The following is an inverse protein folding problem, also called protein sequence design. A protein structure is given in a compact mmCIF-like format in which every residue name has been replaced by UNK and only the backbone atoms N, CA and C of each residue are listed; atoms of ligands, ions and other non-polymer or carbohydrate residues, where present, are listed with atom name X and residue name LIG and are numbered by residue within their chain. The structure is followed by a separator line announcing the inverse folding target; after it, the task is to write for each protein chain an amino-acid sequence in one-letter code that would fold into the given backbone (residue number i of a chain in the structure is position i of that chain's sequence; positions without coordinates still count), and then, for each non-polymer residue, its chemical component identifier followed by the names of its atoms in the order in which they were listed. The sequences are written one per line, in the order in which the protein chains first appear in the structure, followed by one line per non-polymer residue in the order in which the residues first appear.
data_IF_645228241737
#
_entry.id   IF_645228241737
#
_cell.length_a   1.000
_cell.length_b   1.000
_cell.length_c   1.000
_cell.angle_alpha   90.00
_cell.angle_beta   90.00
_cell.angle_gamma   90.00
#
_symmetry.space_group_name_H-M   'P 1'
#
loop_
_entity.id
_entity.type
_entity.pdbx_description
1 polymer ?
#
# COMPACT_ATOMS: atom_id res chain seq x y z
N UNK A 1 -2.83 3.97 -46.59
CA UNK A 1 -4.51 3.78 -46.28
C UNK A 1 -4.23 3.55 -44.60
N UNK A 2 -3.59 2.70 -43.89
CA UNK A 2 -3.97 2.75 -42.38
C UNK A 2 -3.76 3.81 -41.64
N UNK A 3 -3.22 4.70 -42.15
CA UNK A 3 -2.90 6.27 -41.29
C UNK A 3 -4.22 6.96 -41.79
N UNK A 4 -4.76 6.90 -43.27
CA UNK A 4 -5.66 7.41 -43.70
C UNK A 4 -7.02 7.25 -42.41
N UNK A 5 -7.44 6.09 -42.62
CA UNK A 5 -8.33 5.29 -41.75
C UNK A 5 -8.27 6.16 -39.69
N UNK A 6 -7.30 5.76 -39.52
CA UNK A 6 -6.69 6.43 -38.27
C UNK A 6 -7.32 7.42 -38.05
N UNK A 7 -6.74 8.75 -38.98
CA UNK A 7 -6.84 9.96 -39.39
C UNK A 7 -8.53 10.17 -39.52
N UNK A 8 -8.92 9.60 -40.07
CA UNK A 8 -10.69 9.62 -40.01
C UNK A 8 -11.08 9.22 -38.60
N UNK A 9 -11.08 8.06 -38.18
CA UNK A 9 -11.56 7.77 -36.91
C UNK A 9 -11.38 8.91 -36.05
N UNK A 10 -10.09 9.24 -35.82
CA UNK A 10 -9.68 10.33 -34.79
C UNK A 10 -10.38 11.32 -34.78
N UNK A 11 -10.62 12.12 -36.25
CA UNK A 11 -11.41 13.01 -36.65
C UNK A 11 -13.07 12.56 -36.09
N UNK A 12 -13.25 11.80 -36.49
CA UNK A 12 -15.07 11.38 -36.20
C UNK A 12 -15.41 11.67 -34.97
N UNK A 13 -14.08 10.82 -33.77
CA UNK A 13 -14.47 11.38 -32.76
C UNK A 13 -14.44 12.21 -31.85
N UNK A 14 -13.31 13.27 -32.27
CA UNK A 14 -13.22 14.54 -31.69
C UNK A 14 -14.24 15.29 -32.24
N UNK A 15 -14.74 15.85 -33.36
CA UNK A 15 -16.12 16.35 -33.41
C UNK A 15 -17.07 16.11 -32.70
N UNK A 16 -17.37 14.86 -32.36
CA UNK A 16 -18.43 14.29 -30.99
C UNK A 16 -17.90 15.09 -29.61
N UNK A 17 -18.83 15.70 -29.23
CA UNK A 17 -18.80 16.68 -28.07
C UNK A 17 -19.24 15.97 -26.79
N UNK A 18 -18.90 14.63 -26.85
CA UNK A 18 -19.32 13.81 -25.82
C UNK A 18 -17.96 13.54 -25.16
N UNK A 19 -16.77 13.37 -26.04
CA UNK A 19 -15.77 12.32 -25.26
C UNK A 19 -14.77 14.03 -24.62
N UNK A 20 -15.00 15.22 -25.32
CA UNK A 20 -14.22 15.97 -24.47
C UNK A 20 -14.96 16.14 -23.14
N UNK A 21 -16.59 16.05 -23.06
CA UNK A 21 -16.71 16.23 -21.74
C UNK A 21 -16.73 14.99 -20.70
N UNK A 22 -16.32 14.20 -21.47
CA UNK A 22 -15.90 13.01 -20.66
C UNK A 22 -14.44 12.85 -20.42
N UNK A 23 -13.73 13.26 -20.63
CA UNK A 23 -11.95 13.91 -20.26
C UNK A 23 -12.36 15.12 -19.37
N UNK A 24 -13.12 15.66 -19.37
CA UNK A 24 -13.28 16.87 -18.43
C UNK A 24 -13.76 16.15 -17.31
N UNK A 25 -14.83 15.50 -17.72
CA UNK A 25 -15.58 14.79 -15.96
C UNK A 25 -14.58 13.75 -15.70
N UNK A 26 -13.45 13.53 -16.12
CA UNK A 26 -12.67 12.73 -15.97
C UNK A 26 -11.39 13.50 -15.11
N UNK A 27 -10.60 14.07 -15.66
CA UNK A 27 -10.02 15.40 -14.74
C UNK A 27 -10.14 15.81 -13.98
N UNK A 28 -11.63 16.74 -13.28
CA UNK A 28 -11.72 16.99 -12.58
C UNK A 28 -12.33 15.90 -11.43
N UNK A 29 -13.25 14.52 -12.12
CA UNK A 29 -12.29 13.71 -10.40
C UNK A 29 -10.86 13.51 -10.10
N UNK A 30 -10.29 13.39 -10.96
CA UNK A 30 -9.05 13.47 -10.72
C UNK A 30 -8.61 14.28 -9.96
N UNK A 31 -8.66 15.83 -10.34
CA UNK A 31 -8.63 16.61 -9.46
C UNK A 31 -9.26 16.44 -8.28
N UNK A 32 -9.80 16.41 -7.69
CA UNK A 32 -10.71 16.08 -6.65
C UNK A 32 -10.01 14.82 -5.70
N UNK A 33 -9.66 13.54 -6.37
CA UNK A 33 -9.23 12.60 -5.73
C UNK A 33 -7.41 13.18 -5.38
N UNK A 34 -6.88 13.87 -6.17
CA UNK A 34 -5.17 14.06 -5.91
C UNK A 34 -5.17 15.29 -4.84
N UNK A 35 -6.52 16.24 -4.77
CA UNK A 35 -6.89 17.42 -3.36
C UNK A 35 -6.99 16.55 -2.11
N UNK A 36 -7.49 15.05 -2.05
CA UNK A 36 -7.98 14.39 -1.00
C UNK A 36 -7.01 13.87 -0.54
N UNK A 37 -6.22 12.92 -1.40
CA UNK A 37 -4.79 12.94 -1.31
C UNK A 37 -3.63 13.88 -0.90
N UNK A 38 -3.31 14.95 -1.31
CA UNK A 38 -2.20 15.71 -1.22
C UNK A 38 -2.79 16.26 0.27
N UNK A 39 -4.04 16.45 0.99
CA UNK A 39 -4.55 16.54 2.11
C UNK A 39 -4.09 15.76 2.90
N UNK A 40 -4.47 14.56 2.75
CA UNK A 40 -4.09 13.23 3.55
C UNK A 40 -2.41 13.69 4.13
N UNK A 41 -1.52 13.54 3.03
CA UNK A 41 -0.17 13.85 2.98
C UNK A 41 0.00 14.80 4.06
N UNK A 42 -0.36 15.93 4.00
CA UNK A 42 -0.41 16.95 4.75
C UNK A 42 -0.68 16.58 6.18
N UNK A 43 -1.73 15.83 6.49
CA UNK A 43 -1.94 15.67 7.89
C UNK A 43 -1.06 14.48 8.23
N UNK A 44 -0.90 13.48 8.04
CA UNK A 44 0.33 12.54 8.03
C UNK A 44 1.57 13.24 8.52
N UNK A 45 1.77 14.16 7.51
CA UNK A 45 3.48 14.58 7.77
C UNK A 45 3.23 15.56 9.20
N UNK A 46 2.49 16.31 8.93
CA UNK A 46 2.04 17.48 10.29
C UNK A 46 1.73 16.40 11.60
N UNK A 47 0.95 15.08 11.21
CA UNK A 47 1.43 14.48 12.68
C UNK A 47 2.55 13.65 13.12
N UNK A 48 3.28 13.47 12.00
CA UNK A 48 4.12 12.55 12.27
C UNK A 48 5.71 13.92 12.54
N UNK A 49 5.74 14.84 12.31
CA UNK A 49 6.42 15.92 12.59
C UNK A 49 6.09 16.70 14.03
N UNK A 50 4.89 16.32 14.74
CA UNK A 50 4.34 16.73 15.78
C UNK A 50 5.12 15.43 17.14
N UNK A 51 4.84 13.91 16.27
CA UNK A 51 5.45 13.01 17.34
C UNK A 51 7.23 12.80 17.24
N UNK A 52 7.89 13.70 16.27
CA UNK A 52 9.10 13.92 16.35
C UNK A 52 9.69 15.01 17.24
N UNK A 53 9.19 15.94 17.36
CA UNK A 53 9.09 17.25 18.01
C UNK A 53 9.11 17.26 19.40
N UNK A 54 8.03 15.66 20.00
CA UNK A 54 7.62 15.36 20.99
C UNK A 54 8.77 14.74 21.89
N UNK A 55 9.21 13.91 20.85
CA UNK A 55 10.65 13.35 21.11
C UNK A 55 11.92 14.02 21.32
N UNK A 56 12.15 15.19 20.47
CA UNK A 56 13.06 16.15 20.63
C UNK A 56 13.00 16.67 21.81
N UNK A 57 11.90 17.28 22.32
CA UNK A 57 11.23 18.43 23.71
C UNK A 57 11.72 16.93 24.85
N UNK A 58 10.98 15.80 24.71
CA UNK A 58 11.37 14.65 25.68
C UNK A 58 13.18 14.65 26.27
N UNK A 59 13.56 14.54 24.69
CA UNK A 59 15.24 14.14 25.19
C UNK A 59 15.84 15.21 25.96
N UNK A 60 15.52 16.91 25.56
CA UNK A 60 15.93 18.09 25.78
C UNK A 60 15.71 17.92 27.38
N UNK A 61 14.25 17.99 27.73
CA UNK A 61 13.89 17.59 28.98
C UNK A 61 15.01 16.91 30.07
N UNK A 62 14.95 15.73 29.27
CA UNK A 62 15.90 14.74 30.16
C UNK A 62 17.41 15.14 30.23
N UNK A 63 17.89 15.60 28.96
CA UNK A 63 19.59 16.05 29.46
C UNK A 63 19.24 17.09 30.52
N UNK A 64 18.58 17.90 30.27
CA UNK A 64 18.52 18.82 31.62
C UNK A 64 18.65 18.35 32.89
N UNK A 65 17.86 17.36 33.03
CA UNK A 65 17.52 16.67 34.85
C UNK A 65 18.52 15.95 34.69
N UNK A 66 19.46 15.48 33.47
CA UNK A 66 20.95 14.98 34.29
C UNK A 66 22.10 15.69 34.05
N UNK A 67 21.75 16.82 33.67
CA UNK A 67 23.00 18.22 34.25
C UNK A 67 22.57 18.99 35.10
N UNK A 68 21.54 18.29 36.13
CA UNK A 68 21.62 18.73 37.51
C UNK A 68 22.34 18.04 38.46
N UNK A 69 23.64 18.53 39.47
CA UNK A 69 24.35 17.78 40.42
C UNK A 69 23.39 16.67 41.04
N UNK A 70 24.36 15.35 40.63
CA UNK A 70 23.50 14.13 41.13
C UNK A 70 23.38 14.68 43.18
N UNK A 71 22.61 15.05 43.72
CA UNK A 71 22.49 14.99 45.11
C UNK A 71 21.08 13.61 45.43
N UNK A 72 21.17 13.66 46.83
CA UNK A 72 20.43 12.09 46.86
C UNK A 72 19.37 12.73 46.87
N UNK A 73 18.74 14.30 47.17
CA UNK A 73 17.48 14.08 47.08
C UNK A 73 16.80 14.73 45.16
N UNK A 74 18.16 14.97 44.47
CA UNK A 74 18.18 14.88 43.13
C UNK A 74 17.54 13.52 42.34
N UNK A 75 18.18 12.18 43.06
CA UNK A 75 18.09 11.22 42.90
C UNK A 75 17.07 10.59 42.75
N UNK A 76 16.24 11.11 43.73
CA UNK A 76 14.45 10.79 44.03
C UNK A 76 13.84 11.44 43.45
N UNK A 77 14.04 12.50 42.91
CA UNK A 77 13.10 13.61 42.21
C UNK A 77 13.89 13.01 40.69
N UNK A 78 14.43 13.12 40.05
CA UNK A 78 15.12 12.52 38.85
C UNK A 78 15.40 11.24 38.38
N UNK A 79 15.64 10.41 39.19
CA UNK A 79 15.81 9.18 39.27
C UNK A 79 15.63 8.41 38.11
N UNK A 80 14.30 8.28 37.68
CA UNK A 80 13.93 8.10 35.86
C UNK A 80 14.80 8.49 35.31
N UNK A 81 14.99 9.62 34.94
CA UNK A 81 16.15 10.04 33.75
C UNK A 81 17.13 9.84 34.23
N UNK A 82 17.57 9.46 35.36
CA UNK A 82 19.23 9.29 35.04
C UNK A 82 19.85 7.98 34.66
N UNK A 83 18.39 6.93 34.39
CA UNK A 83 18.23 5.36 34.23
C UNK A 83 18.42 5.37 32.62
N UNK A 84 19.19 4.44 31.90
CA UNK A 84 19.01 3.77 30.37
C UNK A 84 17.58 3.79 30.37
N UNK A 85 17.00 3.36 31.38
CA UNK A 85 15.79 2.59 31.25
C UNK A 85 14.45 3.33 31.25
N UNK A 86 15.21 5.14 30.92
CA UNK A 86 14.09 6.01 30.71
C UNK A 86 14.11 6.54 29.68
N UNK A 87 15.22 5.80 28.20
CA UNK A 87 15.07 5.93 27.45
C UNK A 87 13.71 5.70 26.32
N UNK A 88 13.52 6.49 25.49
CA UNK A 88 11.83 6.73 25.05
C UNK A 88 12.33 7.13 23.59
N UNK A 89 12.28 6.74 22.32
CA UNK A 89 12.67 6.66 21.06
C UNK A 89 11.23 6.55 20.16
N UNK A 90 11.62 7.26 19.14
CA UNK A 90 10.42 7.23 18.27
C UNK A 90 10.91 6.50 16.44
N UNK A 91 10.25 5.64 16.44
CA UNK A 91 9.99 4.99 15.03
C UNK A 91 8.98 5.02 14.00
N UNK A 92 9.11 6.06 12.89
CA UNK A 92 8.24 6.74 12.07
C UNK A 92 7.95 6.07 10.61
N UNK A 93 7.10 5.85 9.93
CA UNK A 93 6.77 5.40 9.07
C UNK A 93 5.83 6.59 7.89
N UNK A 94 7.32 7.26 7.15
CA UNK A 94 7.00 8.35 6.22
C UNK A 94 5.88 8.13 5.52
N UNK A 95 5.23 9.69 4.68
CA UNK A 95 4.81 8.94 3.41
C UNK A 95 5.67 8.35 2.39
N UNK A 96 5.00 7.59 1.27
CA UNK A 96 5.64 7.14 0.18
C UNK A 96 5.98 8.68 -0.83
N UNK A 97 6.91 8.52 -2.01
CA UNK A 97 7.21 9.28 -2.68
C UNK A 97 6.04 9.48 -3.66
N UNK A 98 4.83 8.77 -3.65
CA UNK A 98 3.68 9.19 -4.36
C UNK A 98 2.27 9.15 -3.41
N UNK A 99 2.49 9.20 -2.19
CA UNK A 99 1.37 8.80 -0.95
C UNK A 99 -0.06 9.58 -1.73
N UNK A 100 -0.12 10.82 -2.22
CA UNK A 100 -1.30 11.11 -2.83
C UNK A 100 -2.03 10.82 -4.14
N UNK A 101 -1.14 9.31 -4.85
CA UNK A 101 -1.75 8.46 -5.67
C UNK A 101 -3.10 7.52 -4.70
N UNK A 102 -2.61 7.13 -3.57
CA UNK A 102 -3.74 6.31 -2.80
C UNK A 102 -3.17 6.33 -1.70
N UNK A 103 -4.02 6.32 -0.44
CA UNK A 103 -4.22 6.34 0.54
C UNK A 103 -4.39 5.01 1.07
N UNK A 104 -5.17 3.88 0.53
CA UNK A 104 -5.31 2.70 0.13
C UNK A 104 -5.29 1.88 1.60
N UNK A 105 -4.32 0.76 2.07
CA UNK A 105 -4.53 -0.01 3.17
C UNK A 105 -3.70 1.25 4.28
N UNK A 106 -3.17 1.84 3.80
CA UNK A 106 -2.07 2.95 5.17
C UNK A 106 -2.72 3.41 6.16
N UNK A 107 -3.86 3.37 6.11
CA UNK A 107 -4.40 4.18 7.83
C UNK A 107 -4.62 2.85 8.70
N UNK A 108 -4.55 1.37 7.84
CA UNK A 108 -5.10 0.61 8.89
C UNK A 108 -3.64 -0.19 9.40
N UNK A 109 -2.57 0.95 8.77
CA UNK A 109 -1.44 0.31 10.14
C UNK A 109 -0.68 1.30 10.79
N UNK A 110 -0.02 1.24 11.85
CA UNK A 110 0.96 2.33 12.72
C UNK A 110 1.74 3.16 11.65
N UNK A 111 1.67 4.47 11.75
CA UNK A 111 2.78 5.43 11.33
C UNK A 111 3.90 5.26 12.09
N UNK A 112 4.20 5.15 13.65
CA UNK A 112 4.91 5.59 14.20
C UNK A 112 4.60 4.20 15.30
N UNK A 113 5.81 4.62 16.31
CA UNK A 113 6.09 3.21 17.15
C UNK A 113 7.11 3.94 18.13
N UNK A 114 6.21 3.80 19.46
CA UNK A 114 6.92 4.33 20.91
C UNK A 114 7.93 2.89 21.28
N UNK A 115 8.88 3.51 21.07
CA UNK A 115 10.29 2.35 21.62
C UNK A 115 11.00 2.51 23.01
N UNK A 116 10.43 1.62 23.48
CA UNK A 116 11.14 1.50 25.27
C UNK A 116 11.39 0.36 25.35
N UNK A 117 12.85 0.31 26.50
CA UNK A 117 13.67 -1.15 26.62
C UNK A 117 12.64 -2.00 27.32
N UNK A 118 12.01 -1.55 28.09
CA UNK A 118 10.44 -2.43 28.84
C UNK A 118 9.25 -2.60 28.38
N UNK A 119 8.98 -2.04 27.22
CA UNK A 119 8.01 -2.13 26.78
C UNK A 119 8.13 -3.34 26.07
N UNK A 120 6.98 -4.64 26.50
CA UNK A 120 6.57 -5.30 25.28
C UNK A 120 6.43 -5.41 23.99
N UNK A 121 6.94 -6.07 23.36
CA UNK A 121 6.97 -6.25 21.21
C UNK A 121 5.96 -5.94 20.83
N UNK A 122 4.42 -6.78 21.50
CA UNK A 122 3.35 -6.03 21.00
C UNK A 122 3.09 -4.95 20.62
N UNK A 123 3.32 -3.89 22.18
CA UNK A 123 2.69 -2.82 22.61
C UNK A 123 3.39 -1.53 22.02
N UNK A 124 4.52 -1.83 21.35
CA UNK A 124 5.29 -0.25 20.19
C UNK A 124 4.61 0.54 19.43
N UNK A 125 3.32 0.03 19.10
CA UNK A 125 2.15 0.40 18.24
C UNK A 125 1.54 1.06 18.70
N UNK A 126 0.72 0.52 20.06
CA UNK A 126 -0.88 0.88 21.03
C UNK A 126 -1.25 2.60 20.76
N UNK A 127 0.04 3.21 20.89
CA UNK A 127 -0.10 4.77 21.23
C UNK A 127 -0.39 5.14 19.41
N UNK A 128 -0.08 4.71 18.67
CA UNK A 128 0.14 5.14 17.59
C UNK A 128 -0.89 4.99 16.20
N UNK A 129 -2.06 3.40 16.77
CA UNK A 129 -3.22 3.59 15.94
C UNK A 129 -3.78 4.59 15.55
N UNK A 130 -3.86 4.59 14.27
CA UNK A 130 -4.74 5.83 13.21
C UNK A 130 -6.49 6.02 14.58
N UNK A 131 -6.78 7.22 14.05
CA UNK A 131 -8.18 6.67 14.86
C UNK A 131 -8.95 5.73 14.78
N UNK A 132 -9.80 5.59 15.49
CA UNK A 132 -10.96 4.95 15.24
C UNK A 132 -12.67 4.90 14.24
N UNK A 133 -11.61 5.07 12.60
CA UNK A 133 -12.43 5.17 11.74
C UNK A 133 -13.32 3.98 11.83
N UNK A 134 -14.47 4.54 10.68
CA UNK A 134 -15.93 3.69 10.71
C UNK A 134 -15.84 2.84 9.93
N UNK A 135 -15.47 1.25 10.50
CA UNK A 135 -14.70 -0.15 9.32
C UNK A 135 -16.15 0.13 8.32
N UNK A 136 -17.10 0.61 7.99
CA UNK A 136 -17.69 1.02 6.64
C UNK A 136 -17.07 2.01 5.66
N UNK A 137 -16.62 2.77 6.19
CA UNK A 137 -15.82 4.05 5.53
C UNK A 137 -14.20 3.53 5.23
N UNK A 138 -13.89 2.23 5.48
CA UNK A 138 -12.55 1.84 5.17
C UNK A 138 -12.78 0.65 4.51
N UNK A 139 -14.20 -0.02 4.16
CA UNK A 139 -14.49 -1.29 3.47
C UNK A 139 -14.72 -0.27 2.19
N UNK A 140 -15.48 0.74 2.07
CA UNK A 140 -15.81 1.63 1.19
C UNK A 140 -14.40 1.72 0.08
N UNK A 141 -13.41 2.21 0.89
CA UNK A 141 -12.48 2.91 0.47
C UNK A 141 -12.07 4.07 0.34
N UNK A 142 -11.47 5.06 0.13
CA UNK A 142 -11.75 6.28 0.02
C UNK A 142 -11.29 6.95 -1.15
N UNK A 143 -12.14 7.74 -1.39
CA UNK A 143 -12.29 8.76 -3.00
C UNK A 143 -10.93 9.29 -3.21
N UNK A 144 -9.98 8.15 -4.04
CA UNK A 144 -8.33 8.72 -4.44
C UNK A 144 -8.48 8.90 -6.05
N UNK A 145 -6.84 8.81 -6.21
CA UNK A 145 -6.60 8.74 -7.18
C UNK A 145 -6.64 7.01 -7.77
N UNK A 146 -6.00 6.19 -7.19
CA UNK A 146 -6.42 4.95 -7.29
C UNK A 146 -7.73 4.52 -7.37
N UNK A 147 -8.79 4.74 -6.76
CA UNK A 147 -10.20 4.57 -7.08
C UNK A 147 -10.42 5.05 -8.29
N UNK A 148 -10.27 6.31 -8.92
CA UNK A 148 -10.59 7.09 -10.12
C UNK A 148 -10.03 5.49 -11.27
N UNK A 149 -8.30 5.45 -10.87
CA UNK A 149 -7.94 4.79 -11.82
C UNK A 149 -8.43 3.23 -12.55
N UNK A 150 -8.89 2.41 -11.04
CA UNK A 150 -8.78 0.82 -10.87
C UNK A 150 -10.81 0.81 -11.03
N UNK A 151 -11.66 1.94 -10.79
CA UNK A 151 -13.23 1.81 -11.30
C UNK A 151 -13.83 2.22 -12.15
N UNK A 152 -13.11 3.65 -12.07
CA UNK A 152 -13.87 5.12 -13.25
C UNK A 152 -12.96 4.95 -14.67
N UNK A 153 -11.64 4.52 -14.80
CA UNK A 153 -10.98 4.58 -15.87
C UNK A 153 -11.59 3.85 -16.96
N UNK A 154 -11.93 2.23 -16.34
CA UNK A 154 -12.30 1.14 -17.30
C UNK A 154 -13.57 1.66 -18.01
N UNK A 155 -14.54 2.31 -17.07
CA UNK A 155 -15.68 2.83 -17.74
C UNK A 155 -15.47 4.11 -18.93
N UNK A 156 -14.66 4.59 -18.97
CA UNK A 156 -14.37 5.23 -19.57
C UNK A 156 -13.63 5.14 -20.76
N UNK A 157 -13.02 4.29 -20.77
CA UNK A 157 -12.37 3.52 -22.11
C UNK A 157 -13.25 2.72 -22.63
N UNK A 158 -14.45 2.07 -22.23
CA UNK A 158 -14.91 1.18 -22.45
C UNK A 158 -16.35 2.11 -23.36
N UNK A 159 -16.57 2.75 -22.61
CA UNK A 159 -18.21 4.40 -23.18
C UNK A 159 -17.57 4.81 -24.55
N UNK A 160 -15.60 5.05 -24.21
CA UNK A 160 -15.42 5.21 -25.61
C UNK A 160 -15.14 4.17 -27.01
N UNK A 161 -15.00 2.90 -26.45
CA UNK A 161 -15.07 1.46 -27.14
C UNK A 161 -16.06 0.66 -27.65
N UNK A 162 -17.48 0.76 -26.81
CA UNK A 162 -18.37 -0.39 -26.82
C UNK A 162 -18.57 -0.41 -28.35
N UNK A 163 -18.98 1.18 -29.23
CA UNK A 163 -19.25 0.89 -30.55
C UNK A 163 -18.65 0.73 -31.68
N UNK A 164 -17.09 0.10 -31.50
CA UNK A 164 -15.71 0.18 -32.28
C UNK A 164 -16.27 -0.52 -34.16
N UNK A 165 -17.10 -1.60 -33.51
CA UNK A 165 -17.47 -2.02 -34.97
C UNK A 165 -18.82 -2.79 -34.77
N UNK A 166 -19.53 -2.61 -34.03
CA UNK A 166 -20.82 -3.34 -33.72
C UNK A 166 -21.88 -2.26 -34.17
N UNK A 167 -22.00 -0.59 -33.99
CA UNK A 167 -22.46 0.24 -35.06
C UNK A 167 -22.50 0.17 -36.40
N UNK A 168 -21.57 -0.11 -36.97
CA UNK A 168 -21.43 -0.43 -38.39
C UNK A 168 -22.16 -1.32 -39.13
N UNK A 169 -22.16 -2.76 -37.78
CA UNK A 169 -22.84 -3.56 -38.21
C UNK A 169 -23.98 -3.71 -38.22
N UNK A 170 -24.60 -3.51 -37.12
CA UNK A 170 -26.04 -2.42 -36.78
C UNK A 170 -26.84 -1.78 -38.09
N UNK A 171 -26.65 -0.57 -38.81
CA UNK A 171 -26.59 0.18 -40.11
C UNK A 171 -26.41 -0.67 -41.37
N UNK A 172 -25.89 -2.39 -41.69
CA UNK A 172 -25.37 -3.02 -42.38
C UNK A 172 -24.44 -2.27 -43.17
N UNK A 173 -23.62 -1.64 -43.07
CA UNK A 173 -22.51 -1.01 -43.57
C UNK A 173 -21.16 -2.07 -43.42
N UNK A 174 -20.98 -2.96 -42.35
CA UNK A 174 -20.16 -4.00 -42.16
C UNK A 174 -20.05 -4.99 -43.95
N UNK A 175 -20.67 -5.39 -44.71
CA UNK A 175 -20.41 -5.57 -45.90
C UNK A 175 -20.04 -4.84 -46.96
N UNK A 176 -20.17 -3.83 -46.73
CA UNK A 176 -19.49 -2.60 -48.00
C UNK A 176 -17.67 -2.25 -47.24
N UNK A 177 -18.09 -2.30 -45.74
CA UNK A 177 -16.80 -1.81 -45.92
C UNK A 177 -15.59 -3.09 -45.40
N UNK A 178 -16.32 -4.53 -45.81
CA UNK A 178 -15.88 -5.71 -45.80
C UNK A 178 -15.12 -6.00 -47.18
N UNK A 179 -15.85 -5.29 -48.24
CA UNK A 179 -15.60 -5.45 -49.71
C UNK A 179 -14.68 -4.03 -50.15
N UNK A 180 -14.12 -3.16 -49.52
CA UNK A 180 -12.70 -2.51 -49.81
C UNK A 180 -11.47 -3.33 -49.44
N UNK A 181 -10.66 -3.30 -50.67
CA UNK A 181 -9.37 -3.63 -50.60
C UNK A 181 -8.75 -3.60 -49.09
N UNK A 182 -8.94 -4.31 -47.90
CA UNK A 182 -8.38 -3.83 -47.08
C UNK A 182 -8.82 -4.53 -46.18
N UNK A 183 -7.66 -6.12 -45.69
CA UNK A 183 -8.31 -6.77 -44.78
C UNK A 183 -8.88 -6.72 -43.31
N UNK A 184 -10.24 -7.11 -42.72
CA UNK A 184 -10.86 -6.86 -42.05
C UNK A 184 -9.80 -6.80 -40.51
N UNK A 185 -8.66 -7.45 -40.39
CA UNK A 185 -8.42 -7.76 -39.34
C UNK A 185 -7.44 -6.14 -39.42
N UNK A 186 -7.10 -5.43 -40.59
CA UNK A 186 -5.86 -4.27 -40.95
C UNK A 186 -7.57 -3.12 -40.49
N UNK A 187 -8.18 -3.28 -40.74
CA UNK A 187 -9.14 -2.31 -40.31
C UNK A 187 -9.91 -2.13 -38.73
N UNK A 188 -9.85 -3.35 -38.67
CA UNK A 188 -9.99 -3.06 -36.51
C UNK A 188 -8.88 -3.09 -36.34
N UNK A 189 -7.33 -3.14 -36.41
CA UNK A 189 -6.13 -2.77 -35.89
C UNK A 189 -6.56 -0.85 -36.29
N UNK A 190 -6.35 -0.49 -37.18
CA UNK A 190 -6.85 1.18 -37.57
C UNK A 190 -7.91 1.58 -36.41
N UNK A 191 -9.14 0.84 -36.36
CA UNK A 191 -9.71 1.72 -35.73
C UNK A 191 -9.14 1.16 -33.89
N UNK A 192 -8.77 0.12 -33.15
CA UNK A 192 -8.46 -0.37 -32.18
C UNK A 192 -6.93 1.24 -31.98
N UNK A 193 -6.45 1.05 -32.91
CA UNK A 193 -5.25 1.94 -32.94
C UNK A 193 -5.63 3.80 -32.61
N UNK A 194 -6.67 4.64 -33.34
CA UNK A 194 -7.05 5.78 -32.91
C UNK A 194 -7.70 5.55 -32.29
N UNK A 195 -8.30 4.68 -31.39
CA UNK A 195 -9.26 4.37 -29.93
C UNK A 195 -8.16 4.85 -28.56
N UNK A 196 -6.74 3.95 -29.25
CA UNK A 196 -5.40 3.57 -28.16
C UNK A 196 -5.24 5.17 -28.03
N UNK A 197 -4.90 5.78 -29.24
CA UNK A 197 -4.80 7.23 -29.72
C UNK A 197 -5.45 8.65 -28.49
N UNK A 198 -6.59 7.89 -28.25
CA UNK A 198 -7.41 9.07 -28.28
C UNK A 198 -7.93 8.60 -26.59
N UNK A 199 -7.31 7.40 -26.42
CA UNK A 199 -8.19 7.07 -24.62
C UNK A 199 -7.09 6.67 -24.01
N UNK A 200 -6.11 6.35 -24.27
CA UNK A 200 -4.95 6.32 -23.21
C UNK A 200 -4.03 7.76 -23.00
N UNK A 201 -3.56 7.93 -23.94
CA UNK A 201 -2.88 9.58 -24.07
C UNK A 201 -3.38 10.23 -22.45
N UNK A 202 -4.73 10.63 -22.98
CA UNK A 202 -5.27 11.64 -22.04
C UNK A 202 -5.61 11.39 -20.34
N UNK A 203 -5.81 10.20 -19.91
CA UNK A 203 -6.12 10.07 -18.25
C UNK A 203 -4.49 9.94 -17.94
N UNK A 204 -3.37 9.56 -19.01
CA UNK A 204 -1.83 9.20 -18.78
C UNK A 204 -1.62 10.02 -17.95
N UNK A 205 -1.93 11.53 -18.94
CA UNK A 205 -1.64 13.19 -18.76
C UNK A 205 -1.88 13.97 -17.57
N UNK A 206 -3.35 13.43 -17.19
CA UNK A 206 -4.33 13.98 -16.30
C UNK A 206 -3.37 13.32 -14.79
N UNK A 207 -3.03 12.26 -14.89
CA UNK A 207 -2.46 11.76 -13.83
C UNK A 207 -1.10 12.51 -13.01
N UNK A 208 -0.37 12.13 -14.32
CA UNK A 208 0.90 12.89 -14.09
C UNK A 208 0.94 14.72 -13.51
N UNK A 209 -0.30 14.92 -14.44
CA UNK A 209 -0.66 16.78 -13.99
C UNK A 209 -0.66 16.67 -12.58
N UNK A 210 -1.87 15.33 -12.30
CA UNK A 210 -2.64 15.74 -10.94
C UNK A 210 -1.62 15.08 -9.87
N UNK A 211 -0.66 14.35 -10.23
CA UNK A 211 0.25 13.77 -9.22
C UNK A 211 1.25 14.82 -8.82
N UNK A 212 1.79 15.42 -9.98
CA UNK A 212 3.04 16.71 -9.86
C UNK A 212 2.36 17.80 -9.36
N UNK A 213 1.11 18.53 -9.45
CA UNK A 213 0.17 19.24 -8.43
C UNK A 213 0.49 18.81 -7.18
N UNK A 214 0.09 17.60 -6.73
CA UNK A 214 0.44 17.08 -5.36
C UNK A 214 1.21 16.64 -5.09
N UNK A 215 2.70 17.46 -5.30
CA UNK A 215 3.83 17.32 -4.85
C UNK A 215 4.82 16.07 -5.59
N UNK A 216 4.64 15.43 -6.28
CA UNK A 216 5.30 14.39 -6.69
C UNK A 216 6.83 15.17 -7.72
N UNK A 217 7.65 14.43 -7.17
CA UNK A 217 9.17 15.08 -7.57
C UNK A 217 9.52 13.68 -8.49
N UNK A 218 9.50 12.84 -8.30
CA UNK A 218 10.09 11.64 -8.55
C UNK A 218 9.50 11.16 -10.04
N UNK A 219 10.83 11.52 -11.39
CA UNK A 219 10.18 11.39 -12.32
C UNK A 219 10.43 9.72 -13.27
N UNK A 220 11.07 8.98 -12.10
CA UNK A 220 11.04 7.59 -11.98
C UNK A 220 9.52 6.69 -11.64
N UNK A 221 8.89 6.86 -10.63
CA UNK A 221 7.75 6.67 -9.56
C UNK A 221 6.60 7.13 -10.75
N UNK A 222 6.62 8.81 -11.25
CA UNK A 222 5.78 8.75 -12.14
C UNK A 222 5.44 8.43 -13.71
N UNK A 223 6.66 7.91 -13.87
CA UNK A 223 7.06 7.26 -15.43
C UNK A 223 6.46 5.85 -15.04
N UNK A 224 6.73 5.20 -13.82
CA UNK A 224 5.95 3.40 -13.65
C UNK A 224 4.91 3.98 -13.38
N UNK A 225 3.72 4.64 -12.81
CA UNK A 225 2.17 5.13 -12.99
C UNK A 225 1.94 4.71 -14.05
N UNK A 226 2.54 6.03 -14.95
CA UNK A 226 1.85 6.50 -16.47
C UNK A 226 2.17 4.98 -17.10
N UNK A 227 3.28 4.15 -17.06
CA UNK A 227 3.46 3.09 -17.74
C UNK A 227 2.05 1.88 -17.31
N UNK A 228 1.88 1.90 -15.84
CA UNK A 228 0.82 0.94 -15.60
C UNK A 228 -0.64 1.72 -15.51
N UNK A 229 -1.10 2.51 -15.64
CA UNK A 229 -2.27 3.13 -16.13
C UNK A 229 -2.13 2.86 -17.57
N UNK A 230 -1.37 3.49 -18.54
CA UNK A 230 -1.53 3.26 -19.56
C UNK A 230 -1.74 1.82 -19.92
N UNK A 231 -0.84 0.26 -19.91
CA UNK A 231 -1.50 -0.44 -19.47
C UNK A 231 -2.47 -1.54 -19.38
N UNK A 232 -3.30 -0.98 -18.79
CA UNK A 232 -4.44 -0.67 -17.78
C UNK A 232 -5.74 -0.18 -19.06
N UNK A 233 -5.42 0.52 -19.19
CA UNK A 233 -6.30 1.29 -20.50
C UNK A 233 -6.08 0.46 -21.50
N UNK A 234 -4.97 0.18 -22.01
CA UNK A 234 -4.69 -0.97 -23.37
C UNK A 234 -5.48 -2.55 -22.93
N UNK A 235 -5.65 -2.90 -21.59
CA UNK A 235 -6.49 -4.21 -21.58
C UNK A 235 -7.78 -3.47 -21.86
N UNK A 236 -8.14 -2.85 -21.12
CA UNK A 236 -9.87 -2.16 -21.42
C UNK A 236 -10.14 -2.19 -22.75
N UNK A 237 -9.58 -1.68 -23.95
CA UNK A 237 -9.65 -1.23 -25.24
C UNK A 237 -9.45 -2.62 -25.64
N UNK A 238 -8.58 -4.00 -25.44
CA UNK A 238 -8.81 -4.88 -25.90
C UNK A 238 -9.63 -5.90 -25.42
N UNK A 239 -10.45 -5.93 -24.27
CA UNK A 239 -11.57 -6.15 -23.80
C UNK A 239 -12.80 -5.70 -24.96
N UNK A 240 -12.85 -4.35 -24.69
CA UNK A 240 -13.56 -4.10 -26.01
C UNK A 240 -13.65 -4.26 -27.00
N UNK A 241 -12.64 -4.66 -27.76
CA UNK A 241 -12.32 -4.73 -29.13
C UNK A 241 -12.71 -6.58 -28.90
N UNK A 242 -12.77 -7.17 -27.93
CA UNK A 242 -13.11 -8.29 -28.17
C UNK A 242 -14.83 -8.63 -28.04
N UNK A 243 -14.90 -7.66 -27.11
CA UNK A 243 -16.84 -7.77 -26.99
C UNK A 243 -17.29 -7.39 -28.68
N UNK A 244 -16.80 -6.52 -29.11
CA UNK A 244 -17.46 -5.58 -30.34
C UNK A 244 -17.56 -7.14 -30.90
N UNK A 245 -16.08 -7.96 -31.51
CA UNK A 245 -16.42 -8.97 -32.15
C UNK A 245 -17.37 -10.42 -32.07
N UNK A 246 -17.80 -9.76 -30.85
CA UNK A 246 -18.70 -11.19 -30.00
C UNK A 246 -20.41 -10.55 -30.24
N UNK A 247 -20.22 -9.65 -30.19
CA UNK A 247 -21.72 -8.74 -30.18
C UNK A 247 -22.28 -8.44 -31.71
N UNK A 248 -23.78 -8.90 -31.60
CA UNK A 248 -24.23 -8.72 -32.99
C UNK A 248 -25.11 -7.30 -33.34
N UNK A 249 -24.68 -6.35 -32.16
CA UNK A 249 -25.48 -4.71 -32.12
C UNK A 249 -25.04 -4.04 -31.10
N UNK A 250 -24.86 -2.43 -31.08
CA UNK A 250 -24.23 -2.01 -30.15
C UNK A 250 -24.38 -2.04 -28.34
N UNK A 251 -26.10 -2.45 -28.38
CA UNK A 251 -26.21 -2.32 -27.20
C UNK A 251 -26.23 -4.16 -26.46
N UNK A 252 -25.76 -5.08 -27.37
CA UNK A 252 -25.26 -6.22 -26.57
C UNK A 252 -23.65 -5.76 -26.72
N UNK A 253 -23.07 -4.80 -27.34
CA UNK A 253 -21.49 -4.84 -26.98
C UNK A 253 -21.17 -3.81 -26.16
N UNK A 254 -22.34 -3.07 -25.44
CA UNK A 254 -22.73 -2.01 -24.24
C UNK A 254 -22.59 -3.09 -23.29
N UNK A 255 -23.67 -4.03 -23.21
CA UNK A 255 -24.11 -4.98 -22.34
C UNK A 255 -22.81 -5.72 -21.50
N UNK A 256 -22.12 -6.11 -23.02
CA UNK A 256 -20.73 -7.09 -22.54
C UNK A 256 -19.58 -6.29 -22.21
N UNK A 257 -19.16 -4.80 -22.60
CA UNK A 257 -18.17 -4.05 -21.57
C UNK A 257 -18.88 -4.06 -20.55
N UNK A 258 -20.05 -3.46 -19.96
CA UNK A 258 -20.39 -3.31 -18.74
C UNK A 258 -20.14 -4.83 -17.85
N UNK A 259 -20.54 -6.03 -17.71
CA UNK A 259 -21.08 -7.21 -17.57
C UNK A 259 -19.19 -8.01 -17.84
N UNK A 260 -18.17 -7.08 -18.49
CA UNK A 260 -16.52 -7.68 -18.60
C UNK A 260 -16.49 -6.87 -17.13
N UNK A 261 -16.88 -5.70 -17.09
CA UNK A 261 -16.21 -4.88 -15.94
C UNK A 261 -16.57 -5.09 -14.80
N UNK A 262 -17.99 -5.20 -14.59
CA UNK A 262 -18.49 -5.77 -13.39
C UNK A 262 -18.15 -7.11 -12.83
N UNK A 263 -17.41 -8.03 -13.73
CA UNK A 263 -16.93 -9.51 -13.45
C UNK A 263 -15.58 -8.70 -13.15
N UNK A 264 -15.05 -8.03 -13.67
CA UNK A 264 -13.35 -8.18 -13.39
C UNK A 264 -13.06 -7.37 -12.34
N UNK A 265 -13.54 -6.20 -12.58
CA UNK A 265 -13.61 -5.13 -10.83
C UNK A 265 -13.92 -5.43 -9.80
N UNK A 266 -15.09 -6.00 -9.71
CA UNK A 266 -16.29 -6.07 -8.63
C UNK A 266 -16.05 -7.84 -8.57
N UNK A 267 -17.01 -8.66 -8.94
CA UNK A 267 -17.06 -10.01 -8.89
C UNK A 267 -16.03 -10.42 -8.68
N UNK A 268 -14.69 -10.97 -9.52
CA UNK A 268 -14.05 -11.44 -9.38
C UNK A 268 -12.66 -11.18 -8.10
N UNK A 269 -12.96 -10.01 -7.51
CA UNK A 269 -12.30 -9.39 -6.38
C UNK A 269 -12.97 -10.01 -4.96
N UNK A 270 -14.12 -9.98 -5.61
CA UNK A 270 -15.02 -10.55 -4.18
C UNK A 270 -15.12 -11.72 -3.68
N UNK A 271 -15.32 -12.26 -4.95
CA UNK A 271 -15.03 -13.78 -5.22
C UNK A 271 -13.86 -14.74 -4.32
N UNK A 272 -12.93 -13.91 -4.98
CA UNK A 272 -11.45 -14.18 -4.32
C UNK A 272 -10.99 -14.17 -3.10
N UNK A 273 -11.63 -13.21 -2.66
CA UNK A 273 -11.45 -12.44 -1.42
C UNK A 273 -12.03 -13.52 -0.04
N UNK A 274 -13.36 -14.00 -0.72
CA UNK A 274 -13.86 -14.86 0.09
C UNK A 274 -13.28 -16.02 0.04
N UNK A 275 -12.93 -16.52 -1.12
CA UNK A 275 -12.22 -17.92 -1.34
C UNK A 275 -11.35 -17.73 -0.16
N UNK A 276 -10.26 -16.53 0.04
CA UNK A 276 -9.20 -16.33 0.66
C UNK A 276 -9.65 -16.45 2.10
N UNK A 277 -10.48 -15.87 2.59
CA UNK A 277 -10.83 -16.02 3.55
C UNK A 277 -11.46 -17.35 4.11
N UNK A 278 -12.13 -18.30 3.38
CA UNK A 278 -11.95 -19.86 3.91
C UNK A 278 -10.82 -20.34 3.51
N UNK A 279 -9.75 -19.87 3.18
CA UNK A 279 -8.70 -21.08 2.79
C UNK A 279 -7.64 -20.26 4.09
N UNK A 280 -7.91 -19.13 4.46
CA UNK A 280 -6.78 -17.95 5.11
C UNK A 280 -7.36 -17.44 6.13
N UNK A 281 -8.18 -17.85 7.27
CA UNK A 281 -9.07 -16.88 7.68
C UNK A 281 -8.34 -16.00 8.37
N UNK A 282 -9.02 -14.54 8.67
CA UNK A 282 -8.35 -13.75 9.42
C UNK A 282 -8.12 -14.35 11.10
N UNK A 283 -7.02 -13.81 11.80
CA UNK A 283 -6.92 -14.00 13.18
C UNK A 283 -7.29 -13.00 13.78
N UNK A 284 -8.79 -13.19 14.75
CA UNK A 284 -9.40 -13.08 15.46
C UNK A 284 -8.63 -11.40 15.91
N UNK A 285 -8.64 -10.78 16.11
CA UNK A 285 -7.76 -9.38 16.70
C UNK A 285 -7.99 -9.12 18.00
N UNK A 286 -9.23 -9.90 18.84
CA UNK A 286 -9.10 -9.94 20.60
C UNK A 286 -8.59 -11.27 20.51
N UNK A 287 -8.76 -12.32 20.22
CA UNK A 287 -8.34 -13.37 20.45
C UNK A 287 -6.93 -13.62 20.36
N UNK A 288 -5.93 -12.46 19.40
CA UNK A 288 -4.52 -12.75 19.34
C UNK A 288 -4.24 -12.11 20.96
N UNK A 289 -4.76 -10.66 20.62
CA UNK A 289 -4.71 -9.58 21.90
C UNK A 289 -4.86 -10.09 23.09
N UNK A 290 -5.92 -11.04 23.41
CA UNK A 290 -5.85 -11.92 24.54
C UNK A 290 -5.04 -13.05 24.59
N UNK A 291 -4.63 -13.74 24.00
CA UNK A 291 -3.54 -14.80 24.09
C UNK A 291 -2.49 -14.18 24.67
N UNK A 292 -1.45 -13.30 23.93
CA UNK A 292 -0.62 -11.97 24.18
C UNK A 292 -0.34 -11.85 25.74
N UNK A 293 -1.99 -11.21 25.93
CA UNK A 293 -1.76 -10.71 27.43
C UNK A 293 -2.09 -11.77 28.06
N UNK A 294 -2.70 -13.25 28.28
CA UNK A 294 -1.96 -14.39 28.88
C UNK A 294 -0.96 -14.66 29.10
N UNK A 295 -0.30 -14.70 28.16
CA UNK A 295 1.31 -15.29 28.04
C UNK A 295 2.02 -14.38 28.31
N UNK A 296 1.92 -12.98 28.39
CA UNK A 296 2.44 -12.28 28.92
C UNK A 296 2.22 -12.26 30.43
N UNK A 297 1.35 -12.63 31.03
CA UNK A 297 1.09 -12.72 32.43
C UNK A 297 1.58 -13.89 32.79
N UNK A 298 1.60 -14.62 32.30
CA UNK A 298 1.96 -16.18 32.50
C UNK A 298 3.72 -15.55 32.83
N UNK A 299 4.45 -15.27 31.50
CA UNK A 299 5.98 -14.94 31.48
C UNK A 299 5.92 -14.24 32.74
N UNK A 300 5.34 -13.06 33.56
CA UNK A 300 5.83 -12.34 34.42
C UNK A 300 5.50 -13.13 35.57
N UNK A 301 4.57 -14.00 35.97
CA UNK A 301 4.63 -14.81 36.98
C UNK A 301 5.67 -15.64 37.07
N UNK A 302 6.13 -16.60 36.04
CA UNK A 302 7.58 -17.78 35.79
C UNK A 302 8.74 -16.90 36.37
N UNK A 303 8.69 -15.47 35.36
CA UNK A 303 9.94 -14.84 36.25
C UNK A 303 10.13 -14.48 37.43
N UNK A 304 9.16 -14.10 38.21
CA UNK A 304 8.79 -13.64 39.66
C UNK A 304 9.12 -15.23 40.15
N UNK A 305 8.61 -15.95 40.18
CA UNK A 305 8.62 -17.40 41.11
C UNK A 305 10.19 -17.76 40.73
N UNK A 306 11.20 -17.35 39.68
CA UNK A 306 12.25 -17.83 39.93
C UNK A 306 13.17 -16.79 39.79
N UNK A 307 12.98 -15.45 40.23
CA UNK A 307 13.49 -14.64 40.76
C UNK A 307 14.47 -14.66 42.23
N UNK A 308 16.06 -14.46 42.69
CA UNK A 308 16.72 -15.19 44.02
C UNK A 308 16.18 -14.56 44.87
N UNK A 309 15.74 -14.75 45.72
CA UNK A 309 15.60 -14.47 47.15
C UNK A 309 16.81 -13.44 47.30
N UNK A 310 16.91 -11.70 47.23
CA UNK A 310 17.90 -11.05 47.16
C UNK A 310 18.91 -11.52 48.16
N UNK A 311 19.66 -12.10 48.32
CA UNK A 311 20.84 -12.09 49.40
C UNK A 311 20.86 -10.02 49.26
N UNK A 312 20.97 -10.58 51.40
CA UNK A 312 21.69 -9.24 51.82
C UNK A 312 23.18 -8.84 51.56
N UNK A 313 23.29 -8.30 51.15
CA UNK A 313 24.33 -7.62 49.90
C UNK A 313 25.15 -6.32 51.10
N UNK A 314 26.16 -6.90 51.89
CA UNK A 314 27.06 -5.69 52.54
C UNK A 314 27.96 -5.20 51.47
N UNK A 315 27.43 -4.79 50.15
CA UNK A 315 28.25 -4.18 49.40
C UNK A 315 27.83 -2.35 49.09
N UNK A 316 28.56 -1.59 48.62
CA UNK A 316 28.19 -0.26 48.76
C UNK A 316 26.95 -0.33 48.03
N UNK A 317 25.71 0.44 48.08
CA UNK A 317 24.55 0.39 47.41
C UNK A 317 25.07 0.79 45.79
N UNK A 318 23.94 -0.08 45.00
CA UNK A 318 24.23 0.31 43.48
C UNK A 318 24.03 1.71 42.91
N UNK A 319 24.69 1.84 42.16
CA UNK A 319 24.03 3.32 41.55
C UNK A 319 22.40 2.96 40.80
N UNK A 320 22.16 1.65 39.93
CA UNK A 320 21.10 1.36 39.44
C UNK A 320 20.10 0.09 40.35
N UNK A 321 18.88 0.97 41.10
CA UNK A 321 18.39 -0.61 41.85
C UNK A 321 18.03 -1.40 41.01
N UNK A 322 18.52 -2.85 42.07
CA UNK A 322 18.22 -4.17 41.77
C UNK A 322 16.52 -4.69 41.01
N UNK A 323 15.84 -3.55 41.70
CA UNK A 323 13.82 -3.51 40.47
C UNK A 323 14.57 -3.37 39.35
N UNK A 324 15.24 -2.68 38.88
CA UNK A 324 15.35 -2.14 37.20
C UNK A 324 15.93 -3.20 36.73
N UNK A 325 16.98 -4.16 37.30
CA UNK A 325 17.61 -4.90 36.75
C UNK A 325 16.74 -6.35 36.65
N UNK A 326 16.01 -6.44 37.65
CA UNK A 326 15.02 -7.47 37.81
C UNK A 326 14.20 -6.94 36.79
N UNK A 327 13.13 -6.35 36.46
CA UNK A 327 12.58 -5.93 35.66
C UNK A 327 12.90 -6.05 33.92
N UNK A 328 14.26 -5.82 34.17
CA UNK A 328 14.80 -6.06 32.67
C UNK A 328 15.10 -7.40 31.98
N UNK A 329 15.66 -8.37 33.30
CA UNK A 329 15.43 -10.17 33.57
C UNK A 329 13.82 -9.95 33.03
N UNK A 330 13.48 -9.90 33.44
CA UNK A 330 11.81 -10.36 33.08
C UNK A 330 11.16 -10.05 31.61
N UNK A 331 11.51 -8.91 31.10
CA UNK A 331 10.85 -8.44 30.27
C UNK A 331 11.79 -9.43 29.51
N UNK A 332 13.15 -9.77 29.51
CA UNK A 332 13.81 -10.07 28.45
C UNK A 332 13.41 -11.75 28.36
N UNK A 333 13.40 -12.69 29.36
CA UNK A 333 12.49 -14.01 29.28
C UNK A 333 11.36 -13.68 28.88
N UNK A 334 10.35 -13.00 28.82
CA UNK A 334 9.36 -13.02 28.82
C UNK A 334 8.71 -12.90 27.48
N UNK A 335 9.82 -12.01 26.80
CA UNK A 335 9.62 -11.44 25.22
C UNK A 335 10.33 -13.05 24.09
N UNK A 336 10.75 -13.67 24.81
CA UNK A 336 10.94 -15.05 24.14
C UNK A 336 9.52 -15.88 24.09
N UNK A 337 8.78 -15.84 25.44
CA UNK A 337 7.51 -16.53 24.93
C UNK A 337 6.40 -15.46 24.48
N UNK A 338 6.61 -14.27 23.85
CA UNK A 338 5.85 -13.62 23.14
C UNK A 338 5.88 -13.76 21.83
N UNK A 339 7.03 -13.77 21.40
CA UNK A 339 7.60 -13.82 20.13
C UNK A 339 7.46 -14.92 19.92
N UNK A 340 7.71 -16.35 20.88
CA UNK A 340 6.89 -17.50 20.08
C UNK A 340 5.70 -17.41 19.53
N UNK A 341 4.41 -17.27 20.47
CA UNK A 341 3.01 -17.02 20.36
C UNK A 341 2.91 -15.86 19.12
N UNK A 342 3.84 -14.43 18.76
CA UNK A 342 3.29 -13.83 17.85
C UNK A 342 3.94 -14.56 16.88
N UNK A 343 4.45 -15.34 16.79
CA UNK A 343 5.15 -16.26 15.66
C UNK A 343 3.96 -16.68 14.82
N UNK A 344 3.42 -17.60 15.49
CA UNK A 344 2.38 -18.62 14.75
C UNK A 344 1.01 -17.60 14.05
N UNK A 345 0.66 -16.14 14.66
CA UNK A 345 -0.03 -15.09 14.15
C UNK A 345 0.60 -14.31 12.98
N UNK A 346 1.86 -14.33 13.12
CA UNK A 346 2.75 -14.03 12.02
C UNK A 346 2.59 -14.86 10.40
N UNK A 347 2.94 -16.10 11.17
CA UNK A 347 2.96 -16.95 10.04
C UNK A 347 1.49 -17.08 8.77
N UNK A 348 0.29 -17.13 10.38
CA UNK A 348 -1.19 -16.45 9.67
C UNK A 348 -1.08 -15.81 8.93
N UNK A 349 -0.53 -14.58 8.66
CA UNK A 349 -0.69 -13.17 8.29
C UNK A 349 -0.11 -13.20 6.98
N UNK A 350 0.96 -13.90 6.96
CA UNK A 350 1.79 -13.91 5.84
C UNK A 350 1.08 -14.92 4.72
N UNK A 351 1.07 -16.16 5.24
CA UNK A 351 -0.05 -17.64 4.50
C UNK A 351 -1.34 -16.38 3.64
N UNK A 352 -1.94 -15.39 4.75
CA UNK A 352 -3.11 -14.75 4.42
C UNK A 352 -2.75 -13.77 3.31
N UNK A 353 -1.42 -13.17 3.17
CA UNK A 353 -0.97 -12.12 2.78
C UNK A 353 -0.76 -13.09 1.04
N UNK A 354 -0.37 -14.56 0.99
CA UNK A 354 0.61 -14.65 -0.03
C UNK A 354 -0.49 -15.12 -0.82
N UNK A 355 -1.99 -15.96 -0.36
CA UNK A 355 -2.79 -15.81 -0.58
C UNK A 355 -3.79 -14.53 -1.22
N UNK A 356 -3.67 -13.60 -0.71
CA UNK A 356 -4.32 -12.01 -1.34
C UNK A 356 -3.24 -11.72 -2.45
N UNK A 357 -1.76 -11.95 -2.29
CA UNK A 357 -1.60 -11.59 -3.15
C UNK A 357 -1.02 -12.67 -4.75
N UNK A 358 -2.03 -13.74 -4.53
CA UNK A 358 -2.10 -14.52 -5.65
C UNK A 358 -3.13 -14.26 -6.34
N UNK A 359 -4.35 -13.01 -5.80
CA UNK A 359 -5.70 -12.97 -6.41
C UNK A 359 -5.27 -11.59 -7.77
N UNK A 360 -3.89 -10.57 -7.62
CA UNK A 360 -3.99 -10.25 -8.57
C UNK A 360 -3.36 -11.11 -9.82
N UNK A 361 -3.30 -12.29 -9.96
CA UNK A 361 -3.47 -13.25 -10.82
C UNK A 361 -4.57 -13.44 -11.30
N UNK A 362 -5.84 -13.24 -11.02
CA UNK A 362 -7.52 -13.08 -11.42
C UNK A 362 -8.26 -12.13 -11.99
N UNK A 363 -7.30 -10.96 -11.48
CA UNK A 363 -7.76 -9.61 -11.76
C UNK A 363 -6.73 -8.52 -12.17
N UNK A 364 -6.69 -8.06 -13.52
CA UNK A 364 -5.89 -6.93 -13.90
C UNK A 364 -6.28 -5.86 -12.97
N UNK A 365 -7.76 -5.51 -12.41
CA UNK A 365 -7.96 -4.38 -11.27
C UNK A 365 -7.22 -4.66 -10.58
N UNK A 366 -7.11 -5.33 -9.76
CA UNK A 366 -6.38 -6.20 -8.72
C UNK A 366 -5.04 -6.28 -8.70
N UNK A 367 -4.00 -6.26 -9.82
CA UNK A 367 -2.85 -5.88 -10.03
C UNK A 367 -2.44 -4.44 -10.21
N UNK A 368 -3.58 -3.93 -10.78
CA UNK A 368 -3.00 -2.31 -11.30
C UNK A 368 -3.50 -1.63 -9.29
N UNK A 369 -4.07 -2.07 -8.71
CA UNK A 369 -4.80 -1.71 -7.28
C UNK A 369 -3.41 -2.02 -6.41
N UNK A 370 -2.52 -3.10 -6.38
CA UNK A 370 -1.54 -3.39 -5.97
C UNK A 370 -0.44 -2.72 -5.99
N UNK A 371 -0.41 -2.32 -7.39
CA UNK A 371 0.85 -1.93 -8.49
C UNK A 371 1.02 -0.22 -8.07
N UNK A 372 -0.56 0.33 -7.76
CA UNK A 372 -0.37 1.66 -7.74
C UNK A 372 -0.45 2.01 -5.93
N UNK A 373 -0.69 0.90 -4.95
CA UNK A 373 -0.16 1.28 -3.73
C UNK A 373 1.18 0.94 -3.34
N UNK A 374 1.79 0.06 -4.18
CA UNK A 374 3.37 0.03 -3.41
C UNK A 374 3.78 1.32 -4.38
N UNK A 375 3.51 1.64 -5.41
CA UNK A 375 4.23 3.11 -5.99
C UNK A 375 3.52 4.40 -5.11
N UNK A 376 2.59 4.19 -4.32
CA UNK A 376 1.94 5.18 -3.26
C UNK A 376 3.30 5.05 -1.66
N UNK A 377 3.54 3.83 -1.81
CA UNK A 377 3.85 3.17 -0.60
C UNK A 377 2.62 2.66 1.04
N UNK A 378 1.36 2.48 0.12
CA UNK A 378 0.62 2.51 1.20
C UNK A 378 0.62 0.96 1.33
N UNK A 379 1.29 0.02 0.58
CA UNK A 379 1.01 -1.57 0.51
C UNK A 379 1.41 -2.07 1.88
N UNK A 380 1.22 -3.48 2.43
CA UNK A 380 1.24 -3.94 3.14
C UNK A 380 2.77 -4.62 3.70
N UNK A 381 3.12 -4.62 2.25
CA UNK A 381 4.72 -5.51 2.67
C UNK A 381 5.81 -4.24 3.51
N UNK A 382 5.40 -2.44 2.50
CA UNK A 382 6.10 -1.64 3.33
C UNK A 382 5.91 -1.67 4.75
N UNK A 383 4.45 -2.16 5.48
CA UNK A 383 4.36 -1.51 6.18
C UNK A 383 4.88 -2.79 7.75
N UNK A 384 4.65 -3.92 7.19
CA UNK A 384 5.10 -5.13 7.55
C UNK A 384 6.93 -4.93 7.63
N UNK A 385 7.32 -4.24 6.85
CA UNK A 385 9.17 -4.01 6.82
C UNK A 385 9.16 -2.88 7.45
N UNK A 386 8.85 -1.86 7.84
CA UNK A 386 8.60 -0.75 9.16
C UNK A 386 8.48 -1.82 10.49
N UNK A 387 7.73 -2.36 10.96
CA UNK A 387 7.23 -3.07 12.33
C UNK A 387 8.50 -4.03 12.10
N UNK A 388 9.29 -4.65 11.10
CA UNK A 388 10.29 -5.99 11.87
C UNK A 388 11.20 -4.27 12.14
N UNK A 389 11.29 -3.56 11.67
CA UNK A 389 12.32 -2.80 11.57
C UNK A 389 12.37 -2.00 13.31
N UNK A 390 11.30 -1.48 13.26
CA UNK A 390 11.07 -1.07 14.71
C UNK A 390 11.26 -2.39 15.73
N UNK A 391 10.94 -3.46 15.40
CA UNK A 391 10.99 -4.12 16.22
C UNK A 391 12.99 -4.62 16.72
N UNK A 392 13.71 -4.80 15.62
CA UNK A 392 15.00 -4.78 15.22
C UNK A 392 15.68 -3.34 16.41
N UNK A 393 14.79 -2.30 16.33
CA UNK A 393 15.35 -0.97 16.45
C UNK A 393 15.45 -1.49 18.02
N UNK A 394 14.01 -1.65 19.05
CA UNK A 394 13.89 -2.02 20.23
C UNK A 394 14.91 -2.77 20.39
N UNK A 395 15.52 -4.22 20.02
CA UNK A 395 15.82 -5.35 20.63
C UNK A 395 17.62 -4.60 20.42
N UNK A 396 17.84 -3.84 19.67
CA UNK A 396 19.30 -2.43 19.83
C UNK A 396 18.91 -1.35 21.38
N UNK A 397 17.87 -0.95 21.43
CA UNK A 397 17.96 0.12 22.68
C UNK A 397 18.13 -1.21 23.46
N UNK A 398 17.41 -2.31 23.64
CA UNK A 398 17.08 -2.97 25.18
C UNK A 398 18.61 -3.28 24.97
N UNK A 399 19.68 -3.81 23.82
CA UNK A 399 21.28 -4.11 24.00
C UNK A 399 22.09 -3.05 25.05
N UNK A 400 21.52 -1.54 24.42
CA UNK A 400 21.80 -0.81 24.79
C UNK A 400 21.93 -0.60 26.77
N UNK A 401 20.70 -0.47 27.04
CA UNK A 401 20.30 -0.34 28.23
C UNK A 401 20.74 -1.64 28.83
N UNK A 402 20.98 -2.52 28.42
CA UNK A 402 21.02 -4.12 29.29
C UNK A 402 22.68 -3.64 29.37
N UNK A 403 23.82 -3.08 28.82
CA UNK A 403 25.16 -2.63 29.11
C UNK A 403 25.11 -1.81 29.92
N UNK A 404 24.21 -0.61 30.48
CA UNK A 404 24.75 0.35 31.12
C UNK A 404 24.32 -0.31 32.76
N UNK A 405 23.13 -1.11 32.79
CA UNK A 405 22.41 -1.82 33.87
C UNK A 405 23.54 -2.83 34.30
N UNK A 406 24.22 -3.36 33.75
CA UNK A 406 25.59 -4.29 33.51
C UNK A 406 26.66 -3.76 34.15
N UNK A 407 26.73 -2.56 33.51
CA UNK A 407 27.90 -1.66 34.26
C UNK A 407 27.82 -0.79 35.16
N UNK A 408 26.57 -0.70 36.00
CA UNK A 408 26.02 0.04 37.27
C UNK A 408 26.24 1.77 37.08
N UNK A 409 25.84 1.74 35.50
CA UNK A 409 26.01 3.48 35.36
C UNK A 409 25.05 4.43 34.70
N UNK A 410 25.10 5.21 35.49
CA UNK A 410 23.87 6.06 34.57
C UNK A 410 24.29 6.93 33.44
N UNK A 411 22.95 7.35 33.26
CA UNK A 411 23.16 8.35 31.50
C UNK A 411 23.79 9.83 32.38
N UNK A 412 24.42 10.08 31.52
CA UNK A 412 25.68 11.71 31.76
C UNK A 412 25.27 12.36 30.26
N UNK A 413 25.32 13.48 31.19
CA UNK A 413 25.41 14.85 29.37
C UNK A 413 25.93 14.25 28.41
N UNK A 414 27.14 13.92 28.48
CA UNK A 414 28.14 13.35 27.47
C UNK A 414 27.14 12.11 26.69
N UNK A 415 26.16 11.11 27.35
CA UNK A 415 25.50 10.29 26.31
C UNK A 415 24.39 10.91 25.45
N UNK A 416 23.64 11.93 26.29
CA UNK A 416 22.80 12.84 25.13
C UNK A 416 23.28 13.89 24.14
N UNK A 417 24.77 14.31 24.50
CA UNK A 417 25.53 14.78 23.34
C UNK A 417 25.97 14.07 22.49
N UNK A 418 26.56 13.00 22.69
CA UNK A 418 26.94 11.81 21.72
C UNK A 418 25.67 11.49 20.84
N UNK A 419 24.74 11.37 21.28
CA UNK A 419 23.49 10.79 20.35
C UNK A 419 22.72 9.34 20.72
N UNK A 420 21.66 9.56 21.43
CA UNK A 420 20.98 8.45 21.58
C UNK A 420 20.49 8.00 20.10
N UNK A 421 20.88 6.45 19.77
CA UNK A 421 20.15 5.83 18.81
C UNK A 421 19.01 6.68 18.11
N UNK A 422 18.91 6.50 16.55
CA UNK A 422 17.77 7.13 16.26
C UNK A 422 17.39 6.12 15.06
N UNK A 423 16.10 5.73 15.25
CA UNK A 423 15.28 5.44 13.61
C UNK A 423 15.23 5.74 12.40
N UNK A 424 16.16 4.75 11.41
CA UNK A 424 15.85 4.89 10.00
C UNK A 424 15.39 4.33 9.26
N UNK A 425 14.55 4.14 8.59
CA UNK A 425 13.79 3.30 7.59
C UNK A 425 14.90 3.21 6.67
N UNK A 426 14.75 1.68 6.45
CA UNK A 426 15.27 1.15 5.41
C UNK A 426 14.26 0.87 3.92
N UNK A 427 14.00 1.58 3.41
CA UNK A 427 13.34 1.21 2.04
C UNK A 427 13.92 0.18 1.09
N UNK A 428 12.35 -0.53 0.76
CA UNK A 428 13.05 -1.31 -0.32
C UNK A 428 13.86 -0.89 -1.55
N UNK A 429 15.02 -1.01 -1.93
CA UNK A 429 15.86 -1.50 -3.19
C UNK A 429 14.84 -1.05 -4.46
N UNK A 430 15.35 -0.03 -5.07
CA UNK A 430 14.53 0.64 -6.49
C UNK A 430 14.13 -1.12 -7.23
N UNK A 431 15.02 -2.38 -6.89
CA UNK A 431 15.51 -3.20 -7.57
C UNK A 431 14.05 -4.03 -7.37
N UNK A 432 13.98 -4.56 -6.23
CA UNK A 432 12.74 -5.08 -5.63
C UNK A 432 11.37 -4.35 -5.79
N UNK A 433 11.25 -3.27 -5.81
CA UNK A 433 10.39 -2.04 -6.46
C UNK A 433 10.14 -2.51 -7.47
N UNK A 434 10.87 -2.56 -8.38
CA UNK A 434 10.67 -2.36 -10.08
C UNK A 434 10.31 -3.93 -10.42
N UNK A 435 10.88 -4.81 -9.59
CA UNK A 435 10.49 -6.42 -9.90
C UNK A 435 9.42 -6.65 -9.90
N UNK A 436 8.25 -6.31 -8.34
CA UNK A 436 7.12 -6.34 -7.69
C UNK A 436 5.83 -5.81 -9.08
N UNK A 437 6.59 -4.74 -9.36
CA UNK A 437 5.62 -3.53 -10.35
C UNK A 437 5.51 -4.46 -11.81
N UNK A 438 6.65 -5.05 -12.57
CA UNK A 438 7.26 -5.60 -13.46
C UNK A 438 6.11 -6.93 -13.53
N UNK A 439 6.54 -7.66 -12.57
CA UNK A 439 5.36 -9.00 -12.08
C UNK A 439 3.69 -7.95 -12.50
N UNK A 440 3.14 -7.45 -12.01
CA UNK A 440 1.95 -6.54 -12.19
C UNK A 440 2.13 -5.96 -13.41
N UNK A 441 2.61 -5.46 -13.77
CA UNK A 441 2.62 -5.30 -15.19
C UNK A 441 2.56 -6.54 -16.33
N UNK A 442 3.20 -7.23 -16.08
CA UNK A 442 2.87 -8.96 -16.86
C UNK A 442 1.65 -9.05 -16.76
N UNK A 443 1.14 -9.67 -15.32
CA UNK A 443 -0.24 -10.16 -15.48
C UNK A 443 -1.01 -9.37 -16.61
N UNK A 444 -0.74 -8.20 -16.48
CA UNK A 444 -1.79 -7.00 -17.37
C UNK A 444 -1.64 -7.30 -18.59
N UNK A 445 -0.56 -7.26 -19.18
CA UNK A 445 -0.05 -7.68 -20.56
C UNK A 445 -0.22 -8.69 -20.89
N UNK A 446 -0.13 -10.44 -20.51
CA UNK A 446 -0.54 -11.42 -20.12
C UNK A 446 -2.02 -11.45 -20.69
N UNK A 447 -3.31 -10.86 -19.54
CA UNK A 447 -4.55 -10.74 -19.80
C UNK A 447 -4.90 -9.94 -21.04
N UNK A 448 -3.80 -8.74 -21.73
CA UNK A 448 -4.16 -8.34 -22.80
C UNK A 448 -3.92 -9.05 -24.32
N UNK A 449 -2.59 -9.66 -23.93
CA UNK A 449 -2.51 -10.72 -24.86
C UNK A 449 -3.51 -11.85 -25.65
N UNK A 450 -4.17 -12.61 -24.13
CA UNK A 450 -4.68 -13.27 -24.54
C UNK A 450 -6.50 -12.94 -24.95
N UNK A 451 -6.86 -12.07 -24.40
CA UNK A 451 -7.83 -11.00 -25.54
C UNK A 451 -7.68 -10.75 -27.41
N UNK A 452 -6.27 -10.58 -27.15
CA UNK A 452 -5.81 -10.02 -28.40
C UNK A 452 -5.94 -11.20 -29.37
N UNK A 453 -5.60 -12.58 -28.75
CA UNK A 453 -5.59 -13.43 -29.35
C UNK A 453 -6.96 -14.12 -29.51
N UNK A 454 -7.95 -14.24 -28.86
CA UNK A 454 -8.96 -14.73 -28.68
C UNK A 454 -9.51 -13.72 -30.07
N UNK A 455 -9.86 -12.15 -30.02
CA UNK A 455 -10.18 -11.37 -31.33
C UNK A 455 -9.78 -11.97 -32.34
N UNK A 456 -8.21 -12.19 -32.58
CA UNK A 456 -7.54 -12.70 -33.84
C UNK A 456 -8.43 -14.21 -33.88
N UNK A 457 -8.70 -15.11 -33.49
CA UNK A 457 -9.40 -16.61 -33.28
C UNK A 457 -10.64 -16.20 -34.26
N UNK A 458 -11.09 -15.38 -33.05
CA UNK A 458 -12.85 -15.10 -33.59
C UNK A 458 -12.86 -14.15 -35.00
N UNK A 459 -12.12 -13.41 -35.15
CA UNK A 459 -11.92 -12.91 -36.74
C UNK A 459 -11.97 -14.03 -38.03
N UNK A 460 -10.44 -14.95 -37.75
CA UNK A 460 -10.61 -15.82 -38.87
C UNK A 460 -11.24 -16.86 -39.06
N UNK A 461 -12.30 -17.15 -37.58
CA UNK A 461 -13.11 -18.11 -37.86
C UNK A 461 -14.37 -17.52 -39.13
N UNK A 462 -14.59 -16.19 -38.08
CA UNK A 462 -15.77 -15.58 -39.48
C UNK A 462 -15.30 -15.33 -40.52
N UNK A 463 -14.11 -15.31 -41.18
CA UNK A 463 -13.49 -15.00 -42.59
C UNK A 463 -13.37 -16.35 -43.27
N UNK A 464 -13.34 -17.43 -42.66
CA UNK A 464 -13.37 -18.95 -43.30
C UNK A 464 -15.13 -19.00 -43.18
N UNK A 465 -16.14 -18.68 -42.56
CA UNK A 465 -17.33 -18.85 -43.04
C UNK A 465 -17.97 -18.13 -43.86
N UNK A 466 -17.09 -17.14 -44.53
CA UNK A 466 -18.10 -16.01 -45.28
C UNK A 466 -16.91 -16.84 -46.68
N UNK A 467 -16.32 -17.47 -46.90
CA UNK A 467 -16.26 -17.97 -48.10
C UNK A 467 -16.97 -19.38 -48.36
#
# INVERSE_FOLDING_TARGET
MMAAIIRMETRRLLHGRWLPLLWLAFALLCAGAAWNGAAWVEQREAALAAIMEDERETQRLRRAQVADEVTPDNRARYGGALYATAISLRAVLPPGELAALTVGRAEGYPMAATIHAFSASNTIFDRHVAGMENPSVLAAGRFDLAFVIVWLLPLLVLAGSFDLFAHERERGMAPWLLSQPVSPGRLLAAKAAARALLLVPPPVAILVAALAAGGATSLSALSMAAALVALYALFWLMLALLVNLLAANAAQAALGCLAGWLLLVVLLPALALGAADLAAPPASPTERVNALRAQAMQARAEARAQAPVAAQATAPAPNIPDSLRRRALEVERGEGLIRAADASYRAQDERRLAWLGALRLASPAVAVQDGLERLAGADAVRALRFQDQAHAFQRELRALVARYLAADRLLTVADYDAGLPRFVLREASFTERAGALLFDAGVIVLAAVALLLAARRRLRRHALLAE
#
